data_IF_165541691052
#
_entry.id   IF_165541691052
#
_cell.length_a   1.000
_cell.length_b   1.000
_cell.length_c   1.000
_cell.angle_alpha   90.00
_cell.angle_beta   90.00
_cell.angle_gamma   90.00
#
_symmetry.space_group_name_H-M   'P 1'
#
loop_
_entity.id
_entity.type
_entity.pdbx_description
1 polymer ?
#
# COMPACT_ATOMS: atom_id res chain seq x y z
N UNK A 1 0.63 -25.26 -21.48
CA UNK A 1 1.69 -24.86 -21.54
C UNK A 1 2.32 -23.92 -20.06
N UNK A 2 3.58 -23.82 -19.71
CA UNK A 2 4.13 -24.05 -18.33
C UNK A 2 3.53 -24.88 -16.94
N UNK A 3 2.26 -25.26 -17.33
CA UNK A 3 1.37 -25.89 -16.25
C UNK A 3 2.34 -27.23 -15.62
N UNK A 4 3.16 -27.60 -14.85
CA UNK A 4 3.60 -27.99 -14.29
C UNK A 4 5.31 -27.83 -13.98
N UNK A 5 5.15 -26.86 -14.27
CA UNK A 5 6.96 -26.40 -14.29
C UNK A 5 7.00 -26.10 -12.43
N UNK A 6 6.06 -25.46 -11.77
CA UNK A 6 6.29 -25.07 -10.87
C UNK A 6 6.34 -26.87 -9.58
N UNK A 7 5.97 -27.75 -9.98
CA UNK A 7 5.98 -29.15 -9.52
C UNK A 7 7.22 -29.93 -9.59
N UNK A 8 7.99 -29.09 -11.13
CA UNK A 8 9.33 -29.52 -11.31
C UNK A 8 10.41 -28.65 -10.39
N UNK A 9 10.35 -27.79 -10.02
CA UNK A 9 10.83 -26.53 -9.63
C UNK A 9 10.48 -25.58 -8.45
N UNK A 10 10.11 -26.39 -7.74
CA UNK A 10 9.61 -26.11 -6.19
C UNK A 10 10.43 -24.52 -5.75
N UNK A 11 11.83 -24.64 -6.59
CA UNK A 11 12.93 -23.75 -5.68
C UNK A 11 13.13 -23.45 -6.81
N UNK A 12 12.92 -22.89 -8.12
CA UNK A 12 13.34 -22.25 -9.71
C UNK A 12 14.52 -22.10 -9.65
N UNK A 13 15.39 -21.06 -8.81
CA UNK A 13 16.21 -20.58 -8.97
C UNK A 13 17.38 -21.80 -8.74
N UNK A 14 17.26 -22.22 -7.38
CA UNK A 14 17.77 -23.57 -6.87
C UNK A 14 18.05 -24.76 -7.62
N UNK A 15 16.87 -24.76 -8.27
CA UNK A 15 16.74 -26.47 -8.71
C UNK A 15 17.32 -26.11 -10.37
N UNK A 16 17.16 -25.27 -10.94
CA UNK A 16 18.26 -24.38 -11.94
C UNK A 16 19.59 -24.56 -12.05
N UNK A 17 20.09 -23.96 -10.79
CA UNK A 17 21.44 -23.64 -10.89
C UNK A 17 22.06 -25.03 -10.22
N UNK A 18 21.29 -26.14 -9.63
CA UNK A 18 21.63 -27.44 -9.63
C UNK A 18 21.65 -28.01 -10.86
N UNK A 19 20.97 -28.36 -11.70
CA UNK A 19 20.65 -28.60 -12.98
C UNK A 19 21.90 -28.21 -14.24
N UNK A 20 22.60 -27.09 -13.58
CA UNK A 20 23.54 -26.19 -14.52
C UNK A 20 25.07 -26.80 -13.70
N UNK A 21 24.90 -27.66 -12.96
CA UNK A 21 26.19 -27.98 -12.49
C UNK A 21 26.97 -26.71 -11.22
N UNK A 22 26.13 -25.67 -10.99
CA UNK A 22 26.57 -24.36 -10.07
C UNK A 22 26.09 -24.73 -8.49
N UNK A 23 26.60 -25.67 -7.87
CA UNK A 23 26.14 -26.08 -6.78
C UNK A 23 26.54 -25.19 -5.45
N UNK A 24 27.64 -24.09 -5.82
CA UNK A 24 27.59 -23.17 -4.74
C UNK A 24 27.02 -21.98 -5.05
N UNK A 25 25.86 -21.36 -6.78
CA UNK A 25 25.04 -20.79 -6.70
C UNK A 25 23.87 -21.51 -6.26
N UNK A 26 23.81 -22.77 -5.80
CA UNK A 26 22.60 -22.44 -5.23
C UNK A 26 22.73 -23.46 -3.30
N UNK A 27 23.70 -23.43 -3.16
CA UNK A 27 23.53 -22.93 -1.72
C UNK A 27 23.80 -21.59 -1.64
N UNK A 28 24.35 -20.74 -2.39
CA UNK A 28 24.29 -19.05 -2.04
C UNK A 28 22.60 -18.66 -1.79
N UNK A 29 21.99 -18.88 -3.04
CA UNK A 29 20.67 -18.87 -3.18
C UNK A 29 19.72 -19.60 -2.05
N UNK A 30 20.04 -20.16 -1.49
CA UNK A 30 18.94 -21.19 -0.66
C UNK A 30 19.67 -20.24 0.54
N UNK A 31 20.79 -19.84 1.11
CA UNK A 31 21.64 -18.94 2.57
C UNK A 31 20.59 -17.98 2.49
N UNK A 32 20.47 -17.03 1.20
CA UNK A 32 20.09 -15.92 0.83
C UNK A 32 18.40 -15.77 1.61
N UNK A 33 17.97 -17.04 0.61
CA UNK A 33 16.43 -17.52 0.87
C UNK A 33 16.01 -17.30 2.44
N UNK A 34 16.96 -17.67 3.47
CA UNK A 34 17.11 -17.78 4.40
C UNK A 34 16.97 -16.24 5.42
N UNK A 35 18.57 -16.09 5.11
CA UNK A 35 18.71 -14.86 6.01
C UNK A 35 18.43 -13.21 5.79
N UNK A 36 18.11 -13.70 4.63
CA UNK A 36 17.67 -11.82 4.16
C UNK A 36 16.49 -11.73 4.12
N UNK A 37 14.94 -12.28 4.44
CA UNK A 37 13.56 -11.89 5.09
C UNK A 37 13.64 -11.73 6.72
N UNK A 38 15.27 -11.80 7.22
CA UNK A 38 15.11 -11.36 8.80
C UNK A 38 15.79 -9.99 8.64
N UNK A 39 16.42 -9.65 7.86
CA UNK A 39 17.17 -8.72 8.13
C UNK A 39 15.24 -7.45 7.79
N UNK A 40 14.66 -7.87 6.47
CA UNK A 40 13.89 -7.24 6.19
C UNK A 40 12.54 -7.02 7.47
N UNK A 41 12.63 -8.49 8.42
CA UNK A 41 11.63 -8.19 9.00
C UNK A 41 11.99 -7.66 10.32
N UNK A 42 13.48 -7.50 10.33
CA UNK A 42 14.11 -6.13 11.38
C UNK A 42 13.97 -4.72 11.07
N UNK A 43 14.17 -4.72 9.98
CA UNK A 43 13.70 -3.51 9.08
C UNK A 43 12.37 -2.87 9.21
N UNK A 44 11.50 -3.88 8.96
CA UNK A 44 9.78 -3.80 9.29
C UNK A 44 9.55 -3.08 10.92
N UNK A 45 10.20 -3.86 11.97
CA UNK A 45 10.09 -4.19 13.00
C UNK A 45 10.13 -3.03 13.65
N UNK A 46 11.52 -1.99 13.17
CA UNK A 46 11.99 -0.75 13.32
C UNK A 46 10.92 0.27 12.86
N UNK A 47 10.75 0.17 11.82
CA UNK A 47 10.36 1.00 10.79
C UNK A 47 8.95 1.38 11.45
N UNK A 48 7.92 0.52 11.10
CA UNK A 48 6.55 0.17 11.42
C UNK A 48 5.94 1.17 12.85
N UNK A 49 7.03 0.86 14.43
CA UNK A 49 6.54 1.92 15.16
C UNK A 49 6.37 3.01 15.39
N UNK A 50 7.43 3.46 14.35
CA UNK A 50 7.70 5.12 13.93
C UNK A 50 6.27 5.78 12.96
N UNK A 51 5.74 4.57 12.03
CA UNK A 51 4.69 5.21 11.69
C UNK A 51 3.19 5.36 12.61
N UNK A 52 3.44 4.80 13.20
CA UNK A 52 2.40 4.62 14.37
C UNK A 52 2.83 5.47 15.28
N UNK A 53 3.54 5.99 15.57
CA UNK A 53 3.83 7.23 16.36
C UNK A 53 3.83 8.58 16.00
N UNK A 54 4.05 8.68 14.49
CA UNK A 54 3.84 9.83 13.71
C UNK A 54 2.22 10.07 13.29
N UNK A 55 1.40 8.97 13.18
CA UNK A 55 0.11 8.97 13.18
C UNK A 55 -0.74 9.09 14.51
N UNK A 56 0.02 8.46 15.65
CA UNK A 56 -0.39 8.97 16.80
C UNK A 56 -0.16 10.49 17.12
N UNK A 57 0.99 11.12 16.74
CA UNK A 57 1.50 12.48 17.22
C UNK A 57 0.60 13.62 16.44
N UNK A 58 0.26 12.83 15.03
CA UNK A 58 -1.00 13.81 14.36
C UNK A 58 -2.03 14.00 15.20
N UNK A 59 -2.38 13.45 16.48
CA UNK A 59 -3.89 13.11 17.27
C UNK A 59 -4.76 12.83 16.91
N UNK A 60 -4.50 12.08 15.80
CA UNK A 60 -5.87 10.72 14.63
C UNK A 60 -6.16 8.91 14.97
N UNK A 61 -4.70 8.85 15.93
CA UNK A 61 -4.68 7.51 16.40
C UNK A 61 -4.83 8.19 17.95
N UNK A 62 -4.53 6.70 18.95
CA UNK A 62 -4.55 6.62 20.20
C UNK A 62 -3.27 7.08 20.90
N UNK A 63 -3.09 7.90 21.95
CA UNK A 63 -2.26 8.80 22.65
C UNK A 63 -1.47 7.74 23.41
N UNK A 64 -1.75 7.02 23.54
CA UNK A 64 -0.50 5.29 23.97
C UNK A 64 0.43 5.50 23.59
N UNK A 65 0.39 5.76 21.82
CA UNK A 65 1.64 5.12 21.43
C UNK A 65 2.61 6.49 20.89
N UNK A 66 2.28 7.43 21.28
CA UNK A 66 3.28 8.45 21.52
C UNK A 66 4.49 8.64 22.54
N UNK A 67 4.28 7.33 23.09
CA UNK A 67 5.50 7.37 24.35
C UNK A 67 6.59 7.00 24.14
N UNK A 68 7.03 7.00 23.70
CA UNK A 68 8.69 7.61 23.50
C UNK A 68 9.66 6.85 24.65
N UNK A 69 10.02 5.74 25.05
CA UNK A 69 11.04 4.97 25.63
C UNK A 69 12.18 6.16 25.74
N UNK A 70 12.98 6.58 26.92
CA UNK A 70 14.00 7.52 27.08
C UNK A 70 15.39 7.30 26.99
N UNK A 71 15.31 5.35 27.19
CA UNK A 71 16.62 4.84 27.00
C UNK A 71 16.82 4.38 25.52
N UNK A 72 15.91 4.03 25.04
CA UNK A 72 15.67 3.38 23.67
C UNK A 72 15.33 4.28 22.13
N UNK A 73 15.18 5.30 22.78
CA UNK A 73 14.50 6.39 21.74
C UNK A 73 13.23 5.40 20.84
N UNK A 74 12.63 4.27 21.41
CA UNK A 74 11.69 3.52 20.50
C UNK A 74 10.68 3.49 21.18
N UNK A 75 9.23 3.55 20.44
CA UNK A 75 7.74 3.99 20.93
C UNK A 75 7.67 2.38 20.98
N UNK A 76 7.72 1.94 22.44
CA UNK A 76 7.26 0.54 23.09
C UNK A 76 6.31 -0.10 22.77
N UNK A 77 5.08 0.36 22.88
CA UNK A 77 3.77 0.57 22.90
C UNK A 77 3.51 0.09 21.18
N UNK A 78 3.82 1.01 20.32
CA UNK A 78 4.02 0.49 19.06
C UNK A 78 4.07 -0.31 18.50
N UNK A 79 5.50 -0.62 19.25
CA UNK A 79 6.34 -1.75 18.74
C UNK A 79 5.71 -2.98 19.08
N UNK A 80 5.12 -3.59 20.58
CA UNK A 80 4.14 -4.07 20.61
C UNK A 80 2.96 -4.36 20.19
N UNK A 81 2.28 -3.36 19.57
CA UNK A 81 1.11 -3.45 18.66
C UNK A 81 1.66 -4.05 17.50
N UNK A 82 2.88 -3.27 16.54
CA UNK A 82 3.27 -4.20 15.33
C UNK A 82 3.68 -5.56 15.50
N UNK A 83 4.20 -5.98 16.44
CA UNK A 83 4.56 -7.51 16.83
C UNK A 83 3.10 -8.50 16.79
N UNK A 84 2.22 -7.84 17.50
CA UNK A 84 1.02 -8.25 17.94
C UNK A 84 0.47 -8.34 16.06
N UNK A 85 -0.07 -7.56 15.96
CA UNK A 85 -0.29 -7.55 13.97
C UNK A 85 0.43 -7.94 12.99
N UNK A 86 1.79 -8.22 13.08
CA UNK A 86 2.23 -9.00 12.44
C UNK A 86 2.18 -10.59 12.75
N UNK A 87 1.80 -11.01 13.62
CA UNK A 87 1.60 -12.60 14.59
C UNK A 87 -0.17 -12.51 14.12
N UNK A 88 -0.78 -11.80 14.24
CA UNK A 88 -1.81 -11.60 13.70
C UNK A 88 -2.14 -11.90 12.16
N UNK A 89 -1.47 -10.99 11.58
CA UNK A 89 -1.81 -11.10 9.68
C UNK A 89 -0.88 -11.83 9.29
N UNK A 90 0.25 -12.79 9.85
CA UNK A 90 0.54 -13.99 9.44
C UNK A 90 -0.48 -15.41 9.80
N UNK A 91 -1.14 -15.50 11.26
CA UNK A 91 -1.52 -16.56 10.85
C UNK A 91 -2.74 -17.12 10.01
N UNK A 92 -3.91 -16.46 9.92
CA UNK A 92 -4.84 -16.74 9.04
C UNK A 92 -4.48 -17.15 7.77
N UNK A 93 -3.49 -16.83 7.07
CA UNK A 93 -3.21 -17.63 5.48
C UNK A 93 -3.34 -18.49 5.42
N UNK A 94 -3.68 -20.01 4.34
CA UNK A 94 -4.06 -20.93 4.22
C UNK A 94 -2.58 -21.34 3.07
N UNK A 95 -1.75 -20.23 2.80
CA UNK A 95 -0.84 -20.37 1.72
C UNK A 95 0.37 -19.40 1.76
N UNK A 96 1.27 -19.68 1.22
CA UNK A 96 2.64 -18.80 1.30
C UNK A 96 2.20 -17.68 -0.13
N UNK A 97 1.48 -18.19 -1.19
CA UNK A 97 1.63 -17.51 -2.21
C UNK A 97 0.42 -16.73 -2.19
N UNK A 98 -0.83 -16.74 -1.27
CA UNK A 98 -2.13 -15.91 -0.95
C UNK A 98 -1.58 -15.08 -0.05
N UNK A 99 -0.13 -15.21 0.78
CA UNK A 99 -0.01 -13.81 2.00
C UNK A 99 0.80 -13.29 1.13
N UNK A 100 1.96 -13.75 0.02
CA UNK A 100 2.39 -12.72 -0.76
C UNK A 100 1.80 -11.96 -1.88
N UNK A 101 0.74 -12.59 -2.38
CA UNK A 101 -0.27 -12.17 -3.06
C UNK A 101 -1.03 -10.45 -2.67
N UNK A 102 -1.62 -10.64 -1.25
CA UNK A 102 -1.97 -10.03 -0.64
C UNK A 102 -1.22 -8.53 0.11
N UNK A 103 -0.01 -9.31 0.44
CA UNK A 103 1.08 -8.14 0.75
C UNK A 103 1.65 -7.28 -0.34
N UNK A 104 1.93 -7.94 -1.24
CA UNK A 104 2.49 -6.93 -2.91
C UNK A 104 1.62 -6.16 -2.98
N UNK A 105 0.09 -6.36 -3.28
CA UNK A 105 -1.38 -5.64 -3.31
C UNK A 105 -1.35 -4.36 -2.44
N UNK A 106 -1.13 -4.90 -1.52
CA UNK A 106 -1.22 -4.22 -0.51
C UNK A 106 -0.14 -2.39 -0.18
N UNK A 107 0.92 -3.40 -0.41
CA UNK A 107 2.34 -2.55 -0.28
C UNK A 107 2.44 -1.64 -1.87
N UNK A 108 1.77 -2.04 -3.02
CA UNK A 108 1.51 -1.43 -4.33
C UNK A 108 0.61 -0.71 -4.43
N UNK A 109 -0.24 -0.57 -3.05
CA UNK A 109 -1.52 0.17 -3.30
C UNK A 109 -1.10 1.63 -2.14
N UNK A 110 -0.17 1.49 -1.19
CA UNK A 110 0.21 2.23 -0.56
C UNK A 110 1.50 2.90 -1.11
N UNK A 111 2.21 2.77 -2.33
CA UNK A 111 2.87 3.38 -2.93
C UNK A 111 2.02 3.90 -4.40
N UNK A 112 1.07 3.65 -4.49
CA UNK A 112 -0.14 4.58 -5.40
C UNK A 112 -0.49 5.96 -5.02
N UNK A 113 -0.30 5.89 -3.70
CA UNK A 113 -0.68 7.17 -3.34
C UNK A 113 -0.02 8.26 -3.21
N UNK A 114 1.67 8.20 -3.20
CA UNK A 114 2.29 8.75 -3.15
C UNK A 114 2.53 9.64 -4.61
N UNK A 115 2.31 9.68 -5.62
CA UNK A 115 2.27 10.58 -7.00
C UNK A 115 0.92 11.46 -7.18
N UNK A 116 -0.09 10.82 -6.41
CA UNK A 116 -0.96 11.53 -5.93
C UNK A 116 -1.05 12.73 -4.97
N UNK A 117 -0.14 12.49 -3.86
CA UNK A 117 0.58 13.07 -2.71
C UNK A 117 0.90 14.26 -3.21
N UNK A 118 2.27 14.18 -3.92
CA UNK A 118 3.32 14.83 -4.91
C UNK A 118 2.29 15.97 -5.40
N UNK A 119 1.44 15.46 -6.39
CA UNK A 119 0.73 16.48 -7.41
C UNK A 119 -0.30 17.33 -6.46
N UNK A 120 -1.10 16.89 -5.48
CA UNK A 120 -1.85 17.35 -4.75
C UNK A 120 -0.99 18.69 -3.61
N UNK A 121 0.49 18.28 -3.04
CA UNK A 121 1.43 19.09 -2.57
C UNK A 121 2.06 20.64 -3.64
N UNK A 122 2.04 19.94 -4.70
CA UNK A 122 2.98 21.07 -6.08
C UNK A 122 1.48 21.72 -6.34
N UNK A 123 0.61 21.52 -6.24
CA UNK A 123 -0.87 22.86 -6.20
C UNK A 123 -1.26 23.53 -4.80
N UNK A 124 -1.06 22.58 -3.45
CA UNK A 124 -1.80 23.26 -2.59
C UNK A 124 -0.84 23.87 -1.72
N UNK A 125 0.83 23.58 -2.03
CA UNK A 125 2.09 24.37 -1.49
C UNK A 125 3.01 24.65 -2.47
N UNK A 126 2.62 25.83 -3.07
CA UNK A 126 3.70 25.76 -4.70
C UNK A 126 4.81 26.57 -4.02
N UNK A 127 4.98 27.55 -2.98
CA UNK A 127 6.23 27.92 -2.45
C UNK A 127 7.42 27.50 -1.46
N UNK A 128 6.91 26.07 -1.54
CA UNK A 128 7.73 25.30 -0.53
C UNK A 128 8.90 25.01 -1.11
N UNK A 129 9.84 24.96 -0.46
CA UNK A 129 11.24 24.69 -0.81
C UNK A 129 11.29 23.17 -1.09
N UNK A 130 12.12 22.80 -2.67
CA UNK A 130 11.73 21.42 -2.88
C UNK A 130 13.17 21.10 -2.87
N UNK A 131 13.83 20.68 -2.19
CA UNK A 131 15.39 20.26 -2.43
C UNK A 131 15.57 19.27 -3.47
N UNK A 132 14.85 18.39 -3.78
CA UNK A 132 14.56 17.61 -4.92
C UNK A 132 13.12 17.79 -5.77
N UNK A 133 13.67 17.64 -7.02
CA UNK A 133 12.36 18.15 -8.25
C UNK A 133 12.72 17.16 -8.93
N UNK A 134 11.47 16.04 -9.27
CA UNK A 134 11.09 15.55 -10.46
C UNK A 134 11.34 15.93 -11.58
N UNK A 135 11.81 15.69 -12.40
CA UNK A 135 11.88 16.66 -13.72
C UNK A 135 10.86 15.34 -14.57
N UNK A 136 10.02 16.06 -15.53
CA UNK A 136 8.98 15.06 -15.87
C UNK A 136 7.76 14.48 -15.39
N UNK A 137 7.49 14.90 -14.10
CA UNK A 137 6.69 14.35 -13.00
C UNK A 137 5.15 14.63 -13.18
N UNK A 138 5.02 15.07 -14.64
CA UNK A 138 3.52 15.66 -15.14
C UNK A 138 3.00 14.46 -16.25
N UNK A 139 3.85 13.25 -16.52
CA UNK A 139 3.78 12.34 -17.39
C UNK A 139 3.98 10.89 -16.26
N UNK A 140 5.45 11.18 -15.68
CA UNK A 140 6.00 10.62 -14.21
C UNK A 140 4.46 9.45 -13.23
N UNK A 141 4.00 11.00 -12.86
CA UNK A 141 2.88 11.12 -12.10
C UNK A 141 1.90 9.96 -12.21
N UNK A 142 0.84 10.63 -13.71
CA UNK A 142 -0.12 9.56 -13.47
C UNK A 142 0.38 7.72 -14.40
N UNK A 143 1.79 7.84 -14.72
CA UNK A 143 2.29 7.17 -15.53
C UNK A 143 2.53 5.89 -13.86
N UNK A 144 3.10 6.02 -12.86
CA UNK A 144 3.21 5.50 -11.78
C UNK A 144 2.17 4.98 -11.17
N UNK A 145 0.61 5.96 -11.19
CA UNK A 145 -0.17 5.51 -10.66
C UNK A 145 -0.99 4.42 -11.49
N UNK A 146 -1.22 4.35 -13.23
CA UNK A 146 -1.45 3.65 -13.54
C UNK A 146 -1.10 2.30 -13.44
N UNK A 147 0.72 2.51 -13.59
CA UNK A 147 1.26 1.20 -13.39
C UNK A 147 1.00 0.30 -12.03
N UNK A 148 1.03 1.11 -11.06
CA UNK A 148 0.76 0.59 -9.37
C UNK A 148 -0.92 0.03 -9.56
N UNK A 149 -1.71 0.45 -10.24
CA UNK A 149 -2.95 0.07 -10.25
C UNK A 149 -3.31 -1.25 -11.24
N UNK A 150 -2.28 -1.20 -12.21
CA UNK A 150 -2.25 -2.20 -12.97
C UNK A 150 -1.52 -3.76 -12.12
N UNK A 151 -0.69 -3.45 -11.40
CA UNK A 151 0.16 -4.74 -10.37
C UNK A 151 -0.81 -4.95 -9.29
N UNK A 152 -1.48 -4.12 -8.42
CA UNK A 152 -3.15 -4.24 -8.23
C UNK A 152 -4.22 -5.14 -8.66
N UNK A 153 -4.37 -4.61 -10.01
CA UNK A 153 -5.45 -5.21 -10.67
C UNK A 153 -5.45 -6.58 -11.10
N UNK A 154 -4.13 -7.17 -11.45
CA UNK A 154 -3.26 -8.69 -11.73
C UNK A 154 -3.53 -9.78 -10.35
N UNK A 155 -3.41 -8.98 -9.29
CA UNK A 155 -3.84 -9.61 -7.92
C UNK A 155 -5.06 -10.28 -7.85
N UNK A 156 -5.91 -9.85 -8.86
CA UNK A 156 -7.22 -10.77 -8.75
C UNK A 156 -8.20 -10.40 -7.92
N UNK A 157 -9.43 -10.89 -8.41
CA UNK A 157 -10.72 -10.83 -8.12
C UNK A 157 -10.87 -11.14 -6.16
N UNK A 158 -10.16 -12.22 -6.01
CA UNK A 158 -9.94 -12.52 -4.54
C UNK A 158 -9.38 -11.82 -3.21
N UNK A 159 -7.82 -11.24 -4.15
CA UNK A 159 -7.23 -10.76 -3.34
C UNK A 159 -7.94 -8.89 -3.40
N UNK A 160 -8.38 -8.67 -4.60
CA UNK A 160 -9.09 -7.20 -4.36
C UNK A 160 -9.87 -6.78 -4.05
N UNK A 161 -11.26 -8.08 -4.06
CA UNK A 161 -12.26 -7.36 -3.06
C UNK A 161 -12.36 -7.66 -1.97
N UNK A 162 -11.40 -8.66 -1.25
CA UNK A 162 -11.52 -8.71 0.18
C UNK A 162 -10.63 -7.34 0.79
N UNK A 163 -9.09 -6.77 0.07
CA UNK A 163 -8.21 -5.91 0.24
C UNK A 163 -8.94 -4.71 0.82
N UNK A 164 -9.89 -3.97 -0.82
CA UNK A 164 -10.06 -3.05 -0.73
C UNK A 164 -11.24 -2.90 -0.44
N UNK A 165 -12.27 -3.76 -0.20
CA UNK A 165 -13.69 -3.98 0.77
C UNK A 165 -12.93 -3.86 2.14
N UNK A 166 -11.74 -4.69 2.68
CA UNK A 166 -12.04 -4.40 3.99
C UNK A 166 -11.00 -2.87 4.18
N UNK A 167 -10.77 -2.16 3.52
CA UNK A 167 -10.07 -0.41 3.38
C UNK A 167 -11.50 0.26 3.63
N UNK A 168 -12.32 0.17 2.35
CA UNK A 168 -14.26 0.89 2.66
C UNK A 168 -14.16 0.73 4.01
N UNK A 169 -14.28 -0.37 4.99
CA UNK A 169 -14.87 -0.35 5.83
C UNK A 169 -13.96 -0.06 6.72
N UNK A 170 -12.60 -0.31 6.99
CA UNK A 170 -11.84 0.51 7.63
C UNK A 170 -12.29 2.24 7.50
N UNK A 171 -12.33 3.06 6.45
CA UNK A 171 -13.13 4.46 6.37
C UNK A 171 -14.24 4.46 7.20
N UNK A 172 -15.01 3.47 6.69
CA UNK A 172 -16.78 3.77 7.07
C UNK A 172 -16.00 3.80 8.91
N UNK A 173 -15.59 2.56 9.12
CA UNK A 173 -15.40 2.52 10.98
C UNK A 173 -14.72 4.22 11.44
N UNK A 174 -13.70 4.71 10.19
CA UNK A 174 -13.32 5.69 10.66
C UNK A 174 -14.35 7.13 10.95
N UNK A 175 -15.23 6.96 10.51
CA UNK A 175 -16.26 7.96 9.73
C UNK A 175 -17.11 7.83 10.90
N UNK A 176 -17.46 6.37 11.77
CA UNK A 176 -18.22 6.50 13.06
C UNK A 176 -17.39 6.50 13.55
N UNK A 177 -16.42 6.43 14.35
CA UNK A 177 -15.86 6.58 15.39
C UNK A 177 -14.97 8.32 15.65
N UNK A 178 -15.29 8.61 14.49
CA UNK A 178 -14.75 10.03 14.52
C UNK A 178 -15.01 10.76 15.24
N UNK A 179 -16.10 11.25 16.69
CA UNK A 179 -16.86 11.62 16.94
C UNK A 179 -16.02 11.36 18.50
N UNK A 180 -15.32 10.37 18.41
CA UNK A 180 -14.28 10.15 19.68
C UNK A 180 -12.64 10.40 19.68
N UNK A 181 -12.71 10.94 18.21
CA UNK A 181 -10.87 11.12 17.93
C UNK A 181 -11.06 12.57 17.82
N UNK A 182 -9.91 13.13 19.04
CA UNK A 182 -9.84 14.34 19.54
C UNK A 182 -9.28 15.42 18.68
N UNK A 183 -9.65 15.52 17.23
CA UNK A 183 -8.97 16.53 16.81
C UNK A 183 -10.45 17.24 15.61
N UNK A 184 -10.55 18.91 15.62
CA UNK A 184 -10.62 19.79 14.60
C UNK A 184 -9.76 20.79 13.76
N UNK A 185 -8.96 20.13 13.46
CA UNK A 185 -7.65 20.71 12.50
C UNK A 185 -8.47 20.71 11.08
N UNK A 186 -9.22 20.14 10.36
CA UNK A 186 -9.71 20.10 9.10
C UNK A 186 -11.06 19.61 9.06
N UNK A 187 -12.07 20.38 8.59
CA UNK A 187 -13.72 19.82 8.88
C UNK A 187 -13.77 18.34 7.99
N UNK A 188 -15.26 17.68 8.68
CA UNK A 188 -14.82 16.35 8.10
C UNK A 188 -15.93 16.18 6.64
N UNK A 189 -15.96 17.08 6.18
CA UNK A 189 -16.94 17.91 4.69
C UNK A 189 -15.52 17.91 3.98
N UNK A 190 -14.67 18.36 4.29
CA UNK A 190 -13.10 18.62 3.59
C UNK A 190 -12.22 17.31 3.72
N UNK A 191 -12.19 16.76 4.49
CA UNK A 191 -11.70 15.36 5.02
C UNK A 191 -12.13 14.39 3.65
N UNK A 192 -13.75 14.44 3.66
CA UNK A 192 -14.48 13.82 3.27
C UNK A 192 -14.25 13.43 1.52
N UNK A 193 -14.40 15.20 1.11
CA UNK A 193 -14.08 15.84 0.10
C UNK A 193 -12.94 14.99 -0.75
N UNK A 194 -12.17 15.31 0.47
CA UNK A 194 -10.45 14.77 -0.31
C UNK A 194 -9.97 13.78 -0.40
N UNK A 195 -10.66 13.14 0.19
CA UNK A 195 -10.48 11.07 0.18
C UNK A 195 -11.52 10.25 -0.88
N UNK A 196 -12.60 11.00 -1.11
CA UNK A 196 -13.87 10.47 -1.63
C UNK A 196 -13.78 9.64 -2.99
N UNK A 197 -12.45 10.52 -3.69
CA UNK A 197 -12.18 9.79 -5.11
C UNK A 197 -11.37 8.54 -4.80
N UNK A 198 -10.43 8.19 -3.73
CA UNK A 198 -9.81 6.86 -2.91
C UNK A 198 -11.00 6.07 -3.12
N UNK A 199 -12.11 6.22 -2.41
CA UNK A 199 -13.02 5.28 -2.14
C UNK A 199 -13.87 4.83 -3.09
N UNK A 200 -14.10 5.63 -4.41
CA UNK A 200 -14.52 5.49 -5.70
C UNK A 200 -13.17 4.87 -6.45
N UNK A 201 -12.35 4.85 -6.42
CA UNK A 201 -11.14 4.18 -7.08
C UNK A 201 -11.15 2.60 -6.47
N UNK A 202 -11.53 2.85 -5.42
CA UNK A 202 -11.56 1.42 -4.11
C UNK A 202 -12.57 0.40 -4.88
N UNK A 203 -13.70 1.03 -5.15
CA UNK A 203 -15.09 0.50 -5.63
C UNK A 203 -15.12 0.37 -7.18
N UNK A 204 -14.23 1.07 -7.57
CA UNK A 204 -14.09 0.54 -9.40
C UNK A 204 -13.11 0.07 -9.20
N UNK A 205 -12.48 -0.08 -8.70
CA UNK A 205 -11.38 -0.86 -9.07
C UNK A 205 -11.60 -2.87 -8.27
N UNK A 206 -12.68 -2.70 -7.33
CA UNK A 206 -13.29 -3.80 -7.56
C UNK A 206 -14.43 -4.45 -8.86
N UNK A 207 -15.11 -3.35 -9.26
CA UNK A 207 -15.55 -3.68 -9.86
C UNK A 207 -15.27 -4.37 -11.26
N UNK A 208 -13.84 -3.13 -11.75
CA UNK A 208 -13.09 -3.76 -12.38
C UNK A 208 -12.39 -5.37 -12.73
N UNK A 209 -12.12 -5.42 -11.22
CA UNK A 209 -11.50 -6.62 -11.17
C UNK A 209 -13.07 -7.92 -10.77
N UNK A 210 -14.24 -7.77 -10.82
CA UNK A 210 -15.12 -8.57 -10.67
C UNK A 210 -15.56 -8.76 -12.43
N UNK A 211 -15.59 -8.00 -13.31
CA UNK A 211 -15.65 -7.66 -14.48
C UNK A 211 -14.33 -8.11 -15.17
N UNK A 212 -13.50 -8.26 -15.06
CA UNK A 212 -11.90 -8.44 -15.47
C UNK A 212 -11.61 -9.78 -15.82
N UNK A 213 -10.52 -10.24 -16.02
CA UNK A 213 -9.98 -11.57 -16.50
C UNK A 213 -9.10 -12.12 -15.83
N UNK A 214 -8.93 -11.50 -14.48
CA UNK A 214 -7.34 -12.13 -13.62
C UNK A 214 -8.78 -12.16 -12.00
N UNK A 215 -8.34 -13.90 -11.95
CA UNK A 215 -8.96 -14.08 -10.50
C UNK A 215 -10.13 -15.32 -10.37
N UNK A 216 -9.88 -16.07 -9.48
CA UNK A 216 -10.63 -17.24 -9.80
C UNK A 216 -12.48 -16.56 -9.44
N UNK A 217 -13.37 -16.61 -9.98
CA UNK A 217 -14.80 -16.07 -9.34
C UNK A 217 -15.28 -14.83 -10.54
N UNK A 218 -13.90 -14.24 -11.08
CA UNK A 218 -14.43 -13.29 -12.11
C UNK A 218 -15.22 -13.63 -13.14
N UNK A 219 -16.25 -12.59 -13.81
CA UNK A 219 -17.49 -12.81 -14.70
C UNK A 219 -16.79 -13.19 -16.04
N UNK A 220 -15.69 -12.71 -16.18
CA UNK A 220 -14.83 -12.80 -17.48
C UNK A 220 -15.53 -11.95 -18.66
N UNK A 221 -16.69 -10.70 -18.15
CA UNK A 221 -16.87 -10.09 -19.40
C UNK A 221 -16.13 -9.05 -19.90
N UNK A 222 -15.45 -8.43 -19.49
CA UNK A 222 -14.57 -8.05 -20.05
C UNK A 222 -12.91 -8.76 -20.11
N UNK A 223 -12.88 -8.98 -21.51
CA UNK A 223 -11.58 -9.75 -21.47
C UNK A 223 -10.75 -9.04 -22.15
N UNK A 224 -9.28 -8.98 -21.90
CA UNK A 224 -8.27 -8.38 -22.44
C UNK A 224 -8.22 -8.25 -23.82
N UNK A 225 -8.03 -6.88 -24.48
CA UNK A 225 -7.02 -6.02 -23.73
C UNK A 225 -8.21 -5.19 -23.16
N UNK A 226 -9.66 -4.80 -23.22
CA UNK A 226 -10.51 -3.85 -23.00
C UNK A 226 -10.84 -3.41 -21.49
N UNK A 227 -9.97 -4.70 -20.76
CA UNK A 227 -10.26 -4.81 -19.31
C UNK A 227 -9.01 -4.02 -18.89
N UNK A 228 -8.18 -4.24 -19.39
CA UNK A 228 -6.67 -2.92 -19.07
C UNK A 228 -7.04 -1.76 -19.19
N UNK A 229 -7.51 -1.59 -20.32
CA UNK A 229 -7.68 -0.30 -20.73
C UNK A 229 -8.61 0.70 -20.09
N UNK A 230 -9.77 -0.59 -19.25
CA UNK A 230 -10.82 -0.03 -18.45
C UNK A 230 -10.00 0.79 -16.97
N UNK A 231 -9.37 -0.41 -16.42
CA UNK A 231 -8.16 0.19 -15.31
C UNK A 231 -7.48 1.28 -15.96
N UNK A 232 -7.18 1.42 -16.77
CA UNK A 232 -6.11 2.73 -16.71
C UNK A 232 -6.78 4.03 -16.87
N UNK A 233 -8.25 4.06 -17.56
CA UNK A 233 -9.21 4.75 -17.40
C UNK A 233 -9.67 5.38 -16.00
N UNK A 234 -9.84 4.58 -15.27
CA UNK A 234 -10.22 4.44 -14.24
C UNK A 234 -8.60 4.81 -12.69
N UNK A 235 -7.90 4.85 -13.63
CA UNK A 235 -6.53 5.11 -12.67
C UNK A 235 -6.34 6.83 -13.18
N UNK A 236 -6.62 6.85 -14.36
CA UNK A 236 -6.52 8.90 -14.56
C UNK A 236 -7.26 9.54 -13.93
N UNK A 237 -8.33 8.96 -14.49
CA UNK A 237 -9.31 9.64 -13.61
C UNK A 237 -9.42 10.11 -12.48
N UNK A 238 -9.15 8.89 -11.49
CA UNK A 238 -8.75 9.15 -9.92
C UNK A 238 -7.82 10.00 -9.61
N UNK A 239 -6.44 9.58 -10.70
CA UNK A 239 -5.38 10.26 -10.46
C UNK A 239 -5.62 12.07 -10.49
N UNK A 240 -6.22 12.35 -11.33
CA UNK A 240 -6.44 13.81 -11.48
C UNK A 240 -7.48 14.56 -10.30
N UNK A 241 -8.42 13.45 -10.17
CA UNK A 241 -9.42 14.12 -9.25
C UNK A 241 -8.67 13.89 -7.94
N UNK A 242 -7.63 13.25 -7.64
CA UNK A 242 -7.06 13.04 -6.44
C UNK A 242 -6.50 14.48 -5.96
N UNK A 243 -5.74 15.04 -6.92
CA UNK A 243 -4.87 15.67 -7.00
C UNK A 243 -5.83 17.03 -6.88
N UNK A 244 -6.73 17.31 -7.23
CA UNK A 244 -7.91 18.38 -7.44
C UNK A 244 -8.50 18.70 -6.16
N UNK A 245 -9.04 17.26 -5.53
CA UNK A 245 -9.66 17.34 -4.32
C UNK A 245 -8.82 17.13 -3.36
N UNK A 246 -7.47 17.78 -3.33
CA UNK A 246 -6.27 18.18 -1.59
C UNK A 246 -6.94 18.95 -1.55
N UNK A 247 -6.38 19.35 -0.16
CA UNK A 247 -6.79 20.52 1.16
C UNK A 247 -6.32 21.78 -0.03
N UNK A 248 -7.56 22.93 -0.12
CA UNK A 248 -6.69 24.13 -0.71
C UNK A 248 -5.56 25.12 -0.72
N UNK A 249 -5.37 25.25 1.00
CA UNK A 249 -4.02 25.38 1.16
C UNK A 249 -3.01 24.54 2.36
N UNK A 250 -2.57 23.93 2.28
CA UNK A 250 -1.17 22.75 3.21
C UNK A 250 -1.24 23.56 4.27
N UNK A 251 -1.47 22.56 5.67
CA UNK A 251 -1.49 23.10 6.65
C UNK A 251 0.14 22.33 7.36
N UNK A 252 0.79 23.14 7.34
CA UNK A 252 2.40 22.67 7.93
C UNK A 252 2.21 23.44 9.36
N UNK A 253 2.12 22.35 10.17
CA UNK A 253 2.77 22.93 11.78
C UNK A 253 4.66 22.83 11.53
N UNK A 254 4.53 24.07 12.12
CA UNK A 254 6.07 24.41 12.03
C UNK A 254 6.95 23.71 13.31
N UNK A 255 7.88 23.04 13.10
CA UNK A 255 8.39 22.34 14.26
C UNK A 255 9.11 23.29 15.52
N UNK A 256 8.76 24.38 15.48
CA UNK A 256 9.12 25.59 15.98
C UNK A 256 7.98 25.42 17.45
N UNK A 257 6.82 25.02 17.21
CA UNK A 257 5.81 25.38 18.45
C UNK A 257 5.26 23.47 19.00
N UNK A 258 6.34 22.49 19.14
CA UNK A 258 6.11 21.44 20.02
C UNK A 258 7.02 21.36 20.88
#
# INVERSE_FOLDING_TARGET
GWSGLSDKFPLPYRDIAMLLGLGWLALLVVSDAIISPSGCGNIYMAATPRVIYAWSNSNTFFRIFTRVDPKSGIPRYALWLTFALSVFWTMPFPSWDKLISVVSAALVLSYALAPVTVGALRRNAPELERPFYVKGFTVLGPLAFVIASFIVYWSGWNVISWLLGAQIVLFALYVIFKRYVPTQEVSLAQQLKSSTWLLVYYILMILASYLGSFGDGASHLLAAPFDTLFVMVISLGCYYWGIRSGLPKALIKNDDEA
#
